data_IF_150110657204
#
_entry.id   IF_150110657204
#
_cell.length_a   1.000
_cell.length_b   1.000
_cell.length_c   1.000
_cell.angle_alpha   90.00
_cell.angle_beta   90.00
_cell.angle_gamma   90.00
#
_symmetry.space_group_name_H-M   'P 1'
#
loop_
_entity.id
_entity.type
_entity.pdbx_description
1 polymer ?
#
# COMPACT_ATOMS: atom_id res chain seq x y z
N UNK A 1 1.06 -48.67 -22.03
CA UNK A 1 0.23 -47.80 -22.30
C UNK A 1 0.19 -46.69 -20.80
N UNK A 2 -0.51 -47.61 -19.74
CA UNK A 2 -0.29 -46.84 -18.34
C UNK A 2 0.71 -46.77 -18.36
N UNK A 3 2.00 -46.49 -17.94
CA UNK A 3 3.37 -46.38 -17.50
C UNK A 3 3.43 -44.97 -18.49
N UNK A 4 3.45 -45.03 -19.94
CA UNK A 4 3.24 -43.70 -20.86
C UNK A 4 2.65 -42.55 -20.27
N UNK A 5 1.19 -43.07 -20.26
CA UNK A 5 0.60 -41.77 -19.61
C UNK A 5 0.55 -41.11 -18.53
N UNK A 6 1.49 -42.37 -17.69
CA UNK A 6 1.89 -41.60 -16.25
C UNK A 6 2.78 -40.62 -16.43
N UNK A 7 3.82 -40.90 -17.49
CA UNK A 7 4.97 -40.36 -17.50
C UNK A 7 4.93 -38.70 -18.06
N UNK A 8 3.79 -38.95 -18.72
CA UNK A 8 3.60 -37.63 -19.54
C UNK A 8 2.55 -36.74 -18.69
N UNK A 9 2.21 -37.03 -17.97
CA UNK A 9 1.56 -36.81 -16.42
C UNK A 9 2.17 -35.88 -15.69
N UNK A 10 2.91 -36.67 -15.03
CA UNK A 10 4.09 -36.21 -14.04
C UNK A 10 5.25 -35.22 -15.00
N UNK A 11 5.49 -34.64 -16.25
CA UNK A 11 5.98 -34.27 -16.81
C UNK A 11 5.08 -32.62 -16.87
N UNK A 12 4.15 -33.36 -17.21
CA UNK A 12 2.90 -32.04 -17.31
C UNK A 12 2.96 -30.91 -16.04
N UNK A 13 3.10 -31.80 -14.70
CA UNK A 13 3.09 -31.69 -13.19
C UNK A 13 3.87 -30.71 -12.92
N UNK A 14 5.31 -30.81 -13.48
CA UNK A 14 6.26 -30.92 -13.10
C UNK A 14 6.63 -29.02 -14.20
N UNK A 15 6.46 -29.40 -15.04
CA UNK A 15 6.47 -27.70 -15.91
C UNK A 15 5.83 -26.63 -15.04
N UNK A 16 4.39 -27.45 -14.68
CA UNK A 16 3.04 -26.21 -14.28
C UNK A 16 4.11 -25.72 -12.66
N UNK A 17 4.86 -26.50 -11.58
CA UNK A 17 5.50 -26.05 -10.49
C UNK A 17 6.34 -25.27 -10.96
N UNK A 18 7.15 -25.14 -11.91
CA UNK A 18 7.93 -24.37 -12.06
C UNK A 18 7.54 -22.86 -12.55
N UNK A 19 6.56 -22.81 -13.41
CA UNK A 19 5.85 -21.56 -13.86
C UNK A 19 5.24 -20.87 -12.45
N UNK A 20 5.33 -21.22 -11.42
CA UNK A 20 4.41 -20.95 -10.27
C UNK A 20 5.63 -20.28 -9.19
N UNK A 21 6.80 -20.48 -9.49
CA UNK A 21 8.30 -20.37 -8.77
C UNK A 21 8.51 -18.58 -8.89
N UNK A 22 7.86 -17.84 -10.38
CA UNK A 22 8.34 -16.56 -10.55
C UNK A 22 7.33 -15.78 -9.97
N UNK A 23 6.23 -16.23 -9.78
CA UNK A 23 5.42 -15.28 -9.20
C UNK A 23 5.61 -15.51 -7.72
N UNK A 24 6.18 -15.83 -7.15
CA UNK A 24 6.51 -15.59 -5.36
C UNK A 24 7.55 -14.62 -5.10
N UNK A 25 8.16 -13.98 -5.89
CA UNK A 25 8.96 -12.45 -6.05
C UNK A 25 7.60 -11.94 -6.65
N UNK A 26 7.15 -11.64 -6.83
CA UNK A 26 6.02 -10.59 -7.75
C UNK A 26 4.99 -10.55 -6.29
N UNK A 27 4.57 -11.84 -5.92
CA UNK A 27 3.82 -11.96 -4.87
C UNK A 27 4.07 -11.12 -3.54
N UNK A 28 5.29 -11.54 -3.13
CA UNK A 28 5.89 -10.87 -2.15
C UNK A 28 5.80 -8.76 -2.11
N UNK A 29 6.26 -8.47 -3.35
CA UNK A 29 6.05 -7.34 -3.55
C UNK A 29 4.79 -7.27 -3.54
N UNK A 30 3.24 -7.45 -4.20
CA UNK A 30 2.23 -7.56 -3.77
C UNK A 30 1.82 -7.44 -2.77
N UNK A 31 2.21 -8.21 -2.07
CA UNK A 31 1.33 -8.16 -0.23
C UNK A 31 1.93 -7.04 0.39
N UNK A 32 3.38 -7.08 0.35
CA UNK A 32 3.97 -5.43 0.82
C UNK A 32 3.48 -4.61 0.33
N UNK A 33 2.91 -4.36 -0.59
CA UNK A 33 2.28 -3.29 -1.48
C UNK A 33 0.91 -3.06 -0.58
N UNK A 34 -0.11 -4.31 -0.79
CA UNK A 34 -1.47 -4.35 -0.01
C UNK A 34 -1.19 -4.14 1.54
N UNK A 35 -0.07 -4.00 2.15
CA UNK A 35 0.03 -3.68 3.83
C UNK A 35 0.16 -2.58 3.96
N UNK A 36 1.11 -1.74 2.82
CA UNK A 36 1.07 -0.27 2.93
C UNK A 36 -0.32 0.15 2.62
N UNK A 37 -1.34 -0.04 1.77
CA UNK A 37 -2.32 0.37 1.22
C UNK A 37 -3.16 0.23 2.55
N UNK A 38 -3.33 -0.82 3.11
CA UNK A 38 -4.17 -1.20 4.34
C UNK A 38 -3.82 -0.10 4.98
N UNK A 39 -2.41 -0.03 5.40
CA UNK A 39 -2.43 0.90 6.81
C UNK A 39 -2.71 2.29 6.59
N UNK A 40 -2.33 2.47 4.91
CA UNK A 40 -3.08 4.14 5.03
C UNK A 40 -3.98 4.00 5.23
N UNK A 41 -5.17 3.04 4.82
CA UNK A 41 -6.36 2.96 4.85
C UNK A 41 -6.77 3.29 6.79
N UNK A 42 -6.51 1.98 7.25
CA UNK A 42 -6.53 2.32 8.49
C UNK A 42 -6.58 3.28 9.21
N UNK A 43 -4.75 4.24 9.25
CA UNK A 43 -4.78 5.62 9.75
C UNK A 43 -5.77 6.25 8.99
N UNK A 44 -6.35 6.93 8.09
CA UNK A 44 -7.48 7.32 7.81
C UNK A 44 -8.94 6.99 8.66
N UNK A 45 -9.18 5.62 8.53
CA UNK A 45 -9.83 5.69 9.04
C UNK A 45 -10.18 6.36 10.77
N UNK A 46 -9.06 5.50 11.53
CA UNK A 46 -8.76 6.43 12.87
C UNK A 46 -8.94 7.66 13.18
N UNK A 47 -8.44 8.34 12.24
CA UNK A 47 -9.10 9.72 12.14
C UNK A 47 -10.42 9.86 11.91
N UNK A 48 -11.22 9.32 10.85
CA UNK A 48 -12.76 9.64 10.67
C UNK A 48 -13.10 8.91 12.09
N UNK A 49 -13.06 8.11 12.68
CA UNK A 49 -13.67 7.62 13.52
C UNK A 49 -13.30 8.44 14.74
N UNK A 50 -12.53 9.57 15.04
CA UNK A 50 -11.86 10.52 15.66
C UNK A 50 -13.22 11.59 15.86
N UNK A 51 -13.26 11.82 14.69
CA UNK A 51 -13.84 12.85 14.06
C UNK A 51 -15.68 12.48 14.40
N UNK A 52 -16.13 11.06 14.36
CA UNK A 52 -16.96 10.84 14.45
C UNK A 52 -17.80 10.78 15.60
N UNK A 53 -16.65 10.19 16.32
CA UNK A 53 -17.23 10.38 17.83
C UNK A 53 -16.89 11.85 18.80
N UNK A 54 -16.17 12.11 18.06
CA UNK A 54 -16.55 13.86 18.52
C UNK A 54 -17.51 14.70 18.44
N UNK A 55 -17.63 14.29 17.25
CA UNK A 55 -19.46 14.90 16.24
C UNK A 55 -20.08 14.40 16.96
N UNK A 56 -20.37 13.03 17.76
CA UNK A 56 -21.39 12.50 18.58
C UNK A 56 -21.48 12.54 19.49
N UNK A 57 -20.46 13.31 20.31
CA UNK A 57 -20.56 13.89 21.90
C UNK A 57 -20.64 14.96 21.89
N UNK A 58 -20.88 15.74 21.11
CA UNK A 58 -21.11 17.44 21.02
C UNK A 58 -22.53 18.11 21.18
N UNK A 59 -22.72 18.66 22.14
CA UNK A 59 -23.92 19.45 22.96
C UNK A 59 -24.41 21.15 22.36
N UNK A 60 -23.37 21.47 21.72
CA UNK A 60 -23.40 22.68 21.54
C UNK A 60 -22.44 23.24 19.77
N UNK A 61 -22.84 24.12 19.09
CA UNK A 61 -22.45 24.76 18.32
C UNK A 61 -20.40 25.18 18.30
N UNK A 62 -20.24 25.40 19.55
CA UNK A 62 -18.86 25.78 19.96
C UNK A 62 -18.00 24.64 19.48
N UNK A 63 -18.97 23.45 20.40
CA UNK A 63 -17.58 21.97 20.16
C UNK A 63 -17.89 21.62 18.89
N UNK A 64 -18.76 21.72 17.99
CA UNK A 64 -18.94 21.36 16.95
C UNK A 64 -17.55 22.22 15.96
N UNK A 65 -17.76 23.74 16.09
CA UNK A 65 -16.31 23.94 15.41
C UNK A 65 -14.86 23.59 16.12
N UNK A 66 -15.06 23.17 17.36
CA UNK A 66 -13.98 22.55 18.00
C UNK A 66 -13.41 21.30 17.15
N UNK A 67 -14.34 20.29 16.88
CA UNK A 67 -14.37 19.07 16.09
C UNK A 67 -13.86 19.64 14.88
N UNK A 68 -14.29 20.36 14.26
CA UNK A 68 -13.67 20.35 12.75
C UNK A 68 -12.76 21.07 12.43
N UNK A 69 -12.10 22.22 13.54
CA UNK A 69 -10.67 22.19 13.95
C UNK A 69 -9.61 21.45 14.16
N UNK A 70 -9.72 20.47 14.70
CA UNK A 70 -8.97 19.14 15.45
C UNK A 70 -9.12 18.08 14.40
N UNK A 71 -10.58 18.08 13.51
CA UNK A 71 -10.27 17.26 12.19
C UNK A 71 -9.46 17.74 11.18
N UNK A 72 -9.80 19.12 10.85
CA UNK A 72 -8.77 20.16 9.93
C UNK A 72 -7.12 19.69 9.83
N UNK A 73 -6.71 19.93 11.05
CA UNK A 73 -5.58 19.90 11.72
C UNK A 73 -4.61 18.53 11.50
N UNK A 74 -5.73 17.54 12.15
CA UNK A 74 -5.50 16.44 11.25
C UNK A 74 -4.78 15.53 10.05
N UNK A 75 -5.76 16.08 9.21
CA UNK A 75 -6.07 16.07 8.21
C UNK A 75 -5.27 17.24 7.20
N UNK A 76 -4.54 17.87 7.75
CA UNK A 76 -3.78 18.85 7.35
C UNK A 76 -2.05 18.27 7.64
N UNK A 77 -1.87 17.91 8.61
CA UNK A 77 -0.92 16.62 8.75
C UNK A 77 -0.76 15.68 7.80
N UNK A 78 -1.46 15.00 7.69
CA UNK A 78 -1.98 13.60 7.10
C UNK A 78 -1.45 14.00 5.16
N UNK A 79 -2.03 15.40 4.93
CA UNK A 79 -1.66 15.86 3.79
C UNK A 79 -0.24 16.45 3.56
N UNK A 80 0.49 17.13 4.28
CA UNK A 80 1.97 17.46 4.67
C UNK A 80 3.08 15.81 4.80
N UNK A 81 2.31 14.90 5.68
CA UNK A 81 3.21 13.74 4.76
C UNK A 81 3.39 13.27 3.86
N UNK A 82 2.33 13.15 3.24
CA UNK A 82 1.82 12.79 1.82
C UNK A 82 2.71 13.39 0.74
N UNK A 83 2.99 14.51 0.95
CA UNK A 83 3.74 15.89 0.12
C UNK A 83 5.21 15.34 0.27
N UNK A 84 5.65 15.35 1.66
CA UNK A 84 7.19 14.63 1.57
C UNK A 84 7.52 13.44 1.29
N UNK A 85 6.83 12.07 1.01
CA UNK A 85 6.72 10.95 0.60
C UNK A 85 6.74 11.21 -0.64
N UNK A 86 6.52 12.65 -1.10
CA UNK A 86 6.02 12.39 -2.95
C UNK A 86 7.10 13.15 -2.95
N UNK A 87 8.38 14.02 -2.48
CA UNK A 87 9.02 14.37 -2.90
C UNK A 87 10.36 14.20 -3.02
N UNK A 88 10.56 13.21 -1.46
CA UNK A 88 11.21 11.86 -1.60
C UNK A 88 10.99 10.73 -2.51
N UNK A 89 10.08 10.48 -3.08
CA UNK A 89 9.89 9.24 -4.14
C UNK A 89 10.21 10.30 -5.27
N UNK A 90 10.10 11.47 -5.87
CA UNK A 90 10.85 12.42 -6.75
C UNK A 90 11.96 12.24 -7.05
N UNK A 91 13.04 12.38 -6.02
CA UNK A 91 14.26 12.59 -5.56
C UNK A 91 14.56 10.83 -5.75
N UNK A 92 14.24 9.66 -5.34
CA UNK A 92 15.19 8.64 -5.64
C UNK A 92 14.52 8.66 -7.04
N UNK A 93 13.30 8.75 -7.30
CA UNK A 93 13.55 8.69 -9.18
C UNK A 93 14.66 9.49 -10.49
N UNK A 94 14.95 10.30 -9.76
CA UNK A 94 15.91 11.31 -10.67
C UNK A 94 17.08 10.76 -10.36
N UNK A 95 17.76 10.15 -9.02
CA UNK A 95 18.94 9.58 -8.76
C UNK A 95 18.55 8.45 -9.80
N UNK A 96 17.99 7.48 -9.75
CA UNK A 96 17.75 6.05 -10.50
C UNK A 96 18.34 6.34 -11.74
N UNK A 97 17.30 7.73 -12.73
CA UNK A 97 17.81 8.18 -14.02
C UNK A 97 18.90 8.53 -14.11
N UNK A 98 19.39 9.05 -13.35
CA UNK A 98 21.31 9.52 -13.40
C UNK A 98 22.22 8.17 -13.32
N UNK A 99 21.87 7.47 -12.25
CA UNK A 99 22.67 6.21 -12.19
C UNK A 99 22.37 5.66 -13.53
N UNK A 100 21.55 5.24 -14.35
CA UNK A 100 20.99 4.69 -15.62
C UNK A 100 21.84 5.22 -17.05
N UNK A 101 21.78 6.53 -16.97
CA UNK A 101 22.69 7.73 -17.85
C UNK A 101 24.02 7.21 -17.59
N UNK A 102 24.64 7.30 -16.48
CA UNK A 102 26.44 7.35 -16.37
C UNK A 102 27.31 5.99 -16.41
N UNK A 103 26.15 4.51 -16.55
CA UNK A 103 26.32 3.25 -16.57
C UNK A 103 26.23 3.38 -18.15
N UNK A 104 25.76 3.99 -18.96
CA UNK A 104 25.80 3.75 -20.10
C UNK A 104 26.80 4.43 -21.07
#
# INVERSE_FOLDING_TARGET
>A
MKKIILAVMMVFLVQNAAYADEDKMKGEKIEKVKGKVLEHINKKRGFLNDFESCVKSVNSREDMKACRKKNKQNMEALRAERKEMKEKRKEKRKDRREKRKNKD
#
